data_IF_549802075316
#
_entry.id   IF_549802075316
#
_cell.length_a   1.000
_cell.length_b   1.000
_cell.length_c   1.000
_cell.angle_alpha   90.00
_cell.angle_beta   90.00
_cell.angle_gamma   90.00
#
_symmetry.space_group_name_H-M   'P 1'
#
loop_
_entity.id
_entity.type
_entity.pdbx_description
1 polymer ?
#
# COMPACT_ATOMS: atom_id res chain seq x y z
N UNK A 1 -13.06 5.53 -10.01
CA UNK A 1 -13.59 5.81 -8.58
C UNK A 1 -12.32 5.42 -8.08
N UNK A 2 -11.86 6.87 -6.89
CA UNK A 2 -10.71 6.85 -6.26
C UNK A 2 -10.86 6.15 -5.26
N UNK A 3 -9.67 5.25 -4.73
CA UNK A 3 -10.14 4.01 -3.83
C UNK A 3 -10.58 4.43 -2.53
N UNK A 4 -10.51 5.53 -1.90
CA UNK A 4 -10.95 6.27 -0.65
C UNK A 4 -11.89 7.71 -1.28
N UNK A 5 -12.90 7.26 -1.85
CA UNK A 5 -13.74 8.39 -2.42
C UNK A 5 -14.98 8.28 -1.04
N UNK A 6 -15.45 8.72 -0.90
CA UNK A 6 -16.33 9.28 0.30
C UNK A 6 -15.77 8.67 1.74
N UNK A 7 -14.61 7.72 1.72
CA UNK A 7 -13.88 7.37 3.04
C UNK A 7 -13.48 8.31 4.30
N UNK A 8 -13.94 7.97 5.36
CA UNK A 8 -13.63 8.59 6.74
C UNK A 8 -12.65 8.49 7.06
N UNK A 9 -11.33 9.11 7.06
CA UNK A 9 -10.15 8.98 7.81
C UNK A 9 -10.23 9.64 8.98
N UNK A 10 -9.88 8.55 9.88
CA UNK A 10 -9.03 9.71 10.89
C UNK A 10 -7.67 9.37 11.45
N UNK A 11 -7.00 10.90 11.21
CA UNK A 11 -5.49 10.91 10.93
C UNK A 11 -4.85 10.81 12.35
N UNK A 12 -4.24 10.25 13.29
CA UNK A 12 -3.48 10.41 14.17
C UNK A 12 -2.34 11.09 13.86
N UNK A 13 -2.17 12.16 14.62
CA UNK A 13 -0.66 12.48 14.42
C UNK A 13 0.60 12.47 15.75
N UNK A 14 1.45 11.88 16.02
CA UNK A 14 2.75 11.56 16.58
C UNK A 14 3.30 12.67 16.16
N UNK A 15 4.23 12.33 17.52
CA UNK A 15 5.65 13.87 17.43
C UNK A 15 6.81 13.07 17.34
N UNK A 16 6.89 13.27 16.25
CA UNK A 16 8.21 12.94 15.68
C UNK A 16 8.24 13.96 14.46
N UNK A 17 9.84 14.38 14.14
CA UNK A 17 10.31 14.85 12.88
C UNK A 17 9.24 14.69 11.51
N UNK A 18 9.20 13.50 11.03
CA UNK A 18 8.40 13.08 10.58
C UNK A 18 7.08 13.80 10.01
N UNK A 19 6.69 13.82 10.98
CA UNK A 19 5.26 14.86 11.06
C UNK A 19 5.07 15.83 10.18
N UNK A 20 5.89 16.68 9.77
CA UNK A 20 5.96 17.66 8.25
C UNK A 20 5.72 17.08 7.36
N UNK A 21 5.78 15.39 6.93
CA UNK A 21 5.03 14.62 6.00
C UNK A 21 3.66 14.45 5.66
N UNK A 22 3.41 14.75 7.13
CA UNK A 22 1.76 14.81 7.48
C UNK A 22 1.16 15.33 6.31
N UNK A 23 1.98 16.77 6.09
CA UNK A 23 0.89 18.01 5.34
C UNK A 23 0.80 17.50 3.71
N UNK A 24 1.81 16.76 3.37
CA UNK A 24 0.91 16.36 1.87
C UNK A 24 0.83 15.19 2.35
N UNK A 25 1.07 13.84 3.04
CA UNK A 25 -0.44 13.13 3.20
C UNK A 25 -2.11 13.94 3.10
N UNK A 26 -2.63 14.83 4.28
CA UNK A 26 -3.31 14.75 4.17
C UNK A 26 -3.65 15.35 3.00
N UNK A 27 -2.96 15.96 2.21
CA UNK A 27 -3.54 16.10 0.44
C UNK A 27 -3.45 15.05 -0.37
N UNK A 28 -3.12 13.92 -0.39
CA UNK A 28 -2.83 13.06 -0.98
C UNK A 28 -4.34 12.44 -1.08
N UNK A 29 -4.51 11.95 0.45
CA UNK A 29 -5.70 11.89 0.85
C UNK A 29 -6.75 12.47 0.34
N UNK A 30 -6.94 13.49 0.42
CA UNK A 30 -8.42 14.74 -0.06
C UNK A 30 -8.36 14.42 -1.55
N UNK A 31 -6.96 14.66 -2.43
CA UNK A 31 -6.89 13.60 -3.56
C UNK A 31 -7.81 12.48 -4.14
N UNK A 32 -7.40 11.89 -3.45
CA UNK A 32 -8.27 10.41 -3.40
C UNK A 32 -9.93 10.35 -3.15
N UNK A 33 -10.50 11.60 -2.61
CA UNK A 33 -11.55 11.64 -2.61
C UNK A 33 -12.00 11.17 -0.61
N UNK A 34 -10.83 10.93 0.00
CA UNK A 34 -10.93 11.05 1.68
C UNK A 34 -11.75 12.27 2.43
N UNK A 35 -12.38 11.88 3.55
CA UNK A 35 -12.40 12.82 4.12
C UNK A 35 -11.55 12.66 5.64
N UNK A 36 -10.92 13.56 5.80
CA UNK A 36 -9.53 13.27 6.76
C UNK A 36 -9.74 14.21 8.02
N UNK A 37 -9.74 13.59 9.02
CA UNK A 37 -10.27 14.54 10.65
C UNK A 37 -9.01 14.02 11.23
N UNK A 38 -8.49 15.41 11.81
CA UNK A 38 -7.10 14.90 12.16
C UNK A 38 -7.28 14.89 13.80
N UNK A 39 -6.27 14.23 14.36
CA UNK A 39 -6.08 14.44 15.66
C UNK A 39 -4.54 14.64 16.13
N UNK A 40 -3.88 15.21 16.85
CA UNK A 40 -3.25 15.67 17.10
C UNK A 40 -2.78 15.68 18.81
N UNK A 41 -1.36 14.71 18.74
CA UNK A 41 -0.77 14.47 20.03
C UNK A 41 -0.07 15.74 20.38
N UNK A 42 -0.15 16.15 21.84
CA UNK A 42 1.06 17.30 21.95
C UNK A 42 2.33 17.14 21.79
N UNK A 43 2.86 16.21 21.63
CA UNK A 43 4.00 16.34 21.20
C UNK A 43 4.36 16.46 19.41
N UNK A 44 2.74 16.50 18.94
CA UNK A 44 2.75 16.74 17.16
C UNK A 44 2.59 17.90 16.95
N UNK A 45 2.11 18.44 17.82
CA UNK A 45 2.23 20.22 18.36
C UNK A 45 3.72 21.06 17.97
N UNK A 46 4.54 20.86 18.99
CA UNK A 46 5.69 21.11 18.23
C UNK A 46 6.77 20.85 17.62
N UNK A 47 6.13 19.62 16.04
CA UNK A 47 6.52 19.64 15.14
C UNK A 47 5.76 20.37 13.83
N UNK A 48 4.22 20.31 13.81
CA UNK A 48 3.56 20.94 13.08
C UNK A 48 2.27 21.58 13.36
N UNK A 49 1.88 23.03 13.32
CA UNK A 49 1.11 23.70 13.78
C UNK A 49 -0.32 22.89 13.74
N UNK A 50 -1.31 23.02 14.47
CA UNK A 50 -3.07 22.57 14.17
C UNK A 50 -4.04 23.91 13.19
N UNK A 51 -3.04 24.40 13.21
CA UNK A 51 -3.11 25.72 11.98
C UNK A 51 -3.21 25.30 10.41
N UNK A 52 -1.79 24.83 9.95
CA UNK A 52 -1.56 23.88 8.95
C UNK A 52 -2.17 22.55 8.84
N UNK A 53 -2.42 21.95 9.81
CA UNK A 53 -3.29 20.58 9.59
C UNK A 53 -4.49 20.77 9.49
N UNK A 54 -5.52 21.48 10.03
CA UNK A 54 -6.94 22.12 10.07
C UNK A 54 -7.09 22.84 8.41
N UNK A 55 -6.20 23.64 7.96
CA UNK A 55 -6.14 24.25 6.91
C UNK A 55 -6.36 23.38 5.25
N UNK A 56 -5.29 22.50 5.54
CA UNK A 56 -4.49 21.03 4.89
C UNK A 56 -6.26 20.06 4.71
N UNK A 57 -6.52 19.83 5.85
CA UNK A 57 -7.67 18.77 6.22
C UNK A 57 -9.15 19.77 5.65
N UNK A 58 -8.92 20.35 5.67
CA UNK A 58 -10.65 21.53 6.01
C UNK A 58 -11.34 21.15 6.66
N UNK A 59 -10.76 20.14 8.09
CA UNK A 59 -11.74 20.01 8.66
C UNK A 59 -11.26 20.27 10.52
N UNK A 60 -11.56 20.32 11.29
CA UNK A 60 -11.74 20.74 12.97
C UNK A 60 -10.26 19.77 13.64
N UNK A 61 -9.90 19.64 13.82
CA UNK A 61 -8.29 18.93 14.82
C UNK A 61 -8.75 19.19 15.77
N UNK A 62 -8.54 17.53 16.37
CA UNK A 62 -9.01 17.57 17.54
C UNK A 62 -7.30 17.20 18.48
N UNK A 63 -7.24 17.71 19.62
CA UNK A 63 -5.72 17.49 20.41
C UNK A 63 -5.94 17.46 21.83
N UNK A 64 -7.23 17.61 22.31
CA UNK A 64 -7.92 17.68 23.77
C UNK A 64 -8.48 15.96 24.05
N UNK A 65 -8.68 15.53 25.24
CA UNK A 65 -9.40 14.69 25.48
C UNK A 65 -10.46 14.95 26.09
N UNK A 66 -10.31 16.01 26.72
CA UNK A 66 -11.55 16.71 27.77
C UNK A 66 -11.88 18.08 28.08
N UNK A 67 -11.86 18.42 26.57
CA UNK A 67 -12.36 19.49 25.34
C UNK A 67 -13.94 19.60 25.62
N UNK A 68 -13.98 20.46 26.54
CA UNK A 68 -15.67 20.60 26.95
C UNK A 68 -16.98 21.01 26.02
N UNK A 69 -16.55 21.38 24.73
CA UNK A 69 -17.08 21.86 23.82
C UNK A 69 -17.18 20.35 23.11
N UNK A 70 -16.32 19.37 23.01
CA UNK A 70 -16.98 18.13 22.22
C UNK A 70 -17.04 16.71 23.12
N UNK A 71 -16.95 17.41 24.40
CA UNK A 71 -17.27 15.91 25.79
C UNK A 71 -19.41 16.16 25.79
N UNK A 72 -20.01 16.67 25.36
CA UNK A 72 -21.04 17.01 25.32
C UNK A 72 -21.72 15.72 24.32
N UNK A 73 -20.56 15.30 23.46
CA UNK A 73 -21.30 13.74 23.35
C UNK A 73 -19.99 12.79 23.07
N UNK A 74 -19.22 12.41 24.14
CA UNK A 74 -18.27 11.59 24.20
C UNK A 74 -17.21 11.23 22.96
N UNK A 75 -16.82 12.58 22.54
CA UNK A 75 -16.00 12.78 21.72
C UNK A 75 -14.83 11.95 20.82
N UNK A 76 -13.91 10.99 21.72
CA UNK A 76 -13.49 9.99 21.46
C UNK A 76 -13.83 8.88 20.93
N UNK A 77 -15.13 8.27 21.81
CA UNK A 77 -16.24 7.44 21.00
C UNK A 77 -16.22 7.69 19.89
N UNK A 78 -17.14 8.84 19.57
CA UNK A 78 -17.78 9.15 18.37
C UNK A 78 -16.35 9.11 17.24
N UNK A 79 -15.66 9.58 17.39
CA UNK A 79 -14.25 10.10 16.62
C UNK A 79 -13.87 8.81 16.14
N UNK A 80 -13.38 7.83 17.16
CA UNK A 80 -13.35 6.24 16.79
C UNK A 80 -14.64 5.81 16.17
N UNK A 81 -15.87 5.57 16.14
CA UNK A 81 -16.71 5.04 15.24
C UNK A 81 -17.30 5.36 14.22
N UNK A 82 -17.35 7.23 13.86
CA UNK A 82 -17.53 7.60 12.75
C UNK A 82 -16.15 7.03 11.67
N UNK A 83 -15.19 6.68 11.84
CA UNK A 83 -13.38 6.43 11.66
C UNK A 83 -13.85 5.26 10.12
N UNK A 84 -14.18 5.66 8.62
CA UNK A 84 -14.40 4.12 8.03
C UNK A 84 -12.71 3.10 8.11
N UNK A 85 -11.48 4.13 8.75
CA UNK A 85 -10.35 3.70 8.92
C UNK A 85 -9.60 4.84 9.98
N UNK A 86 -8.66 3.91 10.83
CA UNK A 86 -7.92 5.05 11.94
C UNK A 86 -6.75 4.88 10.91
N UNK A 87 -5.82 5.81 10.66
CA UNK A 87 -4.49 6.37 10.66
C UNK A 87 -3.85 6.68 10.67
N UNK A 88 -2.54 6.16 11.50
CA UNK A 88 -1.17 6.78 12.80
C UNK A 88 -0.25 6.65 12.16
N UNK A 89 0.25 8.16 11.41
CA UNK A 89 0.80 8.82 10.84
C UNK A 89 2.05 10.02 11.26
N UNK A 90 3.18 10.58 11.97
CA UNK A 90 3.72 9.17 12.35
C UNK A 90 3.58 7.93 13.57
N UNK A 91 3.57 7.12 13.39
CA UNK A 91 3.67 6.19 14.59
C UNK A 91 5.05 6.43 15.41
N UNK A 92 5.25 6.72 16.17
CA UNK A 92 6.21 6.90 17.16
C UNK A 92 6.13 5.64 18.23
N UNK A 93 7.56 5.28 18.38
CA UNK A 93 8.01 4.09 19.30
C UNK A 93 6.82 4.39 20.50
N UNK A 94 7.10 5.55 21.18
CA UNK A 94 6.13 6.04 22.28
C UNK A 94 4.85 5.18 22.01
N UNK A 95 4.15 6.44 20.54
CA UNK A 95 3.00 5.93 20.52
C UNK A 95 2.57 4.33 20.20
N UNK A 96 3.06 3.55 19.99
CA UNK A 96 3.19 2.30 19.72
C UNK A 96 3.37 1.65 20.96
N UNK A 97 4.48 1.96 21.63
CA UNK A 97 4.57 1.22 23.07
C UNK A 97 3.05 1.31 24.23
N UNK A 98 2.36 2.58 24.08
CA UNK A 98 1.15 3.00 24.52
C UNK A 98 0.27 2.22 24.50
N UNK A 99 -0.08 2.18 22.82
CA UNK A 99 -1.14 1.26 22.11
C UNK A 99 -0.88 -0.16 22.58
N UNK A 100 -0.15 -1.11 22.51
CA UNK A 100 0.34 -2.38 22.27
C UNK A 100 0.03 -2.49 24.03
N UNK A 101 -0.01 -1.70 24.52
CA UNK A 101 0.17 -1.63 26.67
C UNK A 101 -1.07 -1.34 26.70
N UNK A 102 -2.46 -0.60 26.34
CA UNK A 102 -3.52 -0.41 26.48
C UNK A 102 -3.55 0.87 27.48
N UNK A 103 -2.42 1.62 27.22
CA UNK A 103 -2.48 3.23 27.92
C UNK A 103 -2.93 4.07 27.36
N UNK A 104 -4.08 4.88 28.09
CA UNK A 104 -4.63 5.53 27.25
C UNK A 104 -4.98 6.72 28.27
N UNK A 105 -4.01 7.79 27.48
CA UNK A 105 -3.95 8.85 28.30
C UNK A 105 -3.58 10.45 27.71
N UNK A 106 -4.27 10.40 26.88
CA UNK A 106 -4.40 11.27 25.61
C UNK A 106 -6.11 10.86 24.48
N UNK A 107 -6.23 11.71 24.11
CA UNK A 107 -6.90 11.55 22.98
C UNK A 107 -6.94 10.70 22.08
N UNK A 108 -5.54 10.61 21.20
CA UNK A 108 -4.99 9.99 20.27
C UNK A 108 -5.23 7.85 20.61
N UNK A 109 -4.93 7.74 22.13
CA UNK A 109 -4.51 6.59 22.53
C UNK A 109 -5.58 6.08 22.91
N UNK A 110 -6.85 7.23 23.29
CA UNK A 110 -8.38 6.85 23.85
C UNK A 110 -9.41 6.06 22.87
N UNK A 111 -8.26 7.21 21.09
CA UNK A 111 -9.35 6.92 19.94
C UNK A 111 -8.96 5.33 19.62
N UNK A 112 -7.71 4.92 19.64
CA UNK A 112 -6.61 3.68 19.19
C UNK A 112 -7.59 2.60 19.67
N UNK A 113 -7.55 2.68 21.30
CA UNK A 113 -8.26 1.84 22.52
C UNK A 113 -9.92 1.19 21.66
N UNK A 114 -10.45 2.74 21.48
CA UNK A 114 -11.77 2.68 21.02
C UNK A 114 -12.41 2.39 19.62
N UNK A 115 -11.27 2.28 18.91
CA UNK A 115 -11.25 1.93 17.38
C UNK A 115 -12.34 0.76 17.13
N UNK A 116 -12.81 0.45 16.21
CA UNK A 116 -13.38 -1.04 15.25
C UNK A 116 -12.88 -0.79 14.35
N UNK A 117 -12.62 0.33 13.42
CA UNK A 117 -12.30 0.57 12.19
C UNK A 117 -10.97 -0.11 12.07
N UNK A 118 -10.94 -0.87 10.74
CA UNK A 118 -9.14 -0.93 10.79
C UNK A 118 -7.83 0.51 10.70
N UNK A 119 -6.65 -0.30 11.75
CA UNK A 119 -6.04 0.67 12.22
C UNK A 119 -5.14 0.20 11.18
N UNK A 120 -4.38 1.61 10.71
CA UNK A 120 -2.84 1.69 9.91
C UNK A 120 -1.75 2.26 10.71
N UNK A 121 -0.80 1.94 10.96
CA UNK A 121 -0.22 2.86 11.25
C UNK A 121 1.69 2.96 10.50
N UNK A 122 2.09 3.70 10.22
CA UNK A 122 2.78 4.29 9.62
C UNK A 122 4.00 4.15 10.35
N UNK A 123 5.33 3.96 10.59
CA UNK A 123 5.87 3.84 11.98
C UNK A 123 7.23 4.74 11.12
N UNK A 124 7.76 5.88 12.20
CA UNK A 124 9.07 6.46 12.27
C UNK A 124 9.79 7.03 13.65
N UNK A 125 11.04 6.34 13.45
CA UNK A 125 11.62 6.30 14.38
C UNK A 125 13.53 6.61 14.11
N UNK A 126 14.61 6.59 14.87
CA UNK A 126 15.79 6.17 14.84
C UNK A 126 15.74 4.81 14.36
N UNK A 127 16.97 4.07 13.04
CA UNK A 127 16.85 2.77 12.88
C UNK A 127 17.20 1.65 15.03
N UNK A 128 18.19 2.35 15.68
CA UNK A 128 17.90 2.09 17.30
C UNK A 128 17.08 1.58 17.46
N UNK A 129 15.94 2.51 17.25
CA UNK A 129 14.80 2.63 18.52
C UNK A 129 14.03 1.77 17.82
N UNK A 130 14.18 1.50 16.22
CA UNK A 130 13.56 0.38 15.81
C UNK A 130 13.87 -0.91 15.96
N UNK A 131 14.78 -1.11 15.55
CA UNK A 131 15.74 -2.46 16.30
C UNK A 131 15.66 -2.70 17.85
N UNK A 132 15.67 -1.53 18.12
CA UNK A 132 15.26 -2.24 19.98
C UNK A 132 14.28 -3.63 20.12
N UNK A 133 14.44 -4.03 21.40
CA UNK A 133 13.53 -5.15 21.86
C UNK A 133 12.17 -5.29 22.19
N UNK A 134 11.95 -3.88 22.81
CA UNK A 134 10.80 -3.35 23.38
C UNK A 134 10.06 -2.72 21.85
N UNK A 135 10.24 -2.07 21.33
CA UNK A 135 9.63 -1.75 19.42
C UNK A 135 9.08 -2.61 18.73
N UNK A 136 10.52 -3.75 18.84
CA UNK A 136 9.85 -4.70 17.93
C UNK A 136 9.13 -6.14 18.56
N UNK A 137 9.05 -6.21 19.90
CA UNK A 137 7.93 -6.82 20.97
C UNK A 137 6.51 -5.73 20.43
N UNK A 138 6.29 -4.75 20.60
CA UNK A 138 5.39 -3.92 20.65
C UNK A 138 4.65 -3.59 19.27
N UNK A 139 5.41 -3.78 17.94
CA UNK A 139 5.07 -3.91 16.95
C UNK A 139 4.82 -5.49 16.76
N UNK A 140 4.75 -6.78 17.34
CA UNK A 140 4.29 -7.92 16.96
C UNK A 140 3.15 -8.09 17.70
N UNK A 141 3.29 -7.60 18.63
CA UNK A 141 2.07 -7.45 19.90
C UNK A 141 0.76 -6.80 18.90
N UNK A 142 1.15 -5.75 18.48
CA UNK A 142 0.07 -4.61 17.64
C UNK A 142 -0.42 -5.74 16.28
N UNK A 143 0.49 -5.92 15.50
CA UNK A 143 0.33 -7.07 14.17
C UNK A 143 -0.58 -8.27 14.85
N UNK A 144 -0.40 -8.78 15.98
CA UNK A 144 -1.17 -10.05 15.99
C UNK A 144 -2.72 -9.26 16.91
N UNK A 145 -2.64 -8.19 17.02
CA UNK A 145 -4.03 -7.65 17.48
C UNK A 145 -5.03 -7.34 16.27
N UNK A 146 -4.13 -7.36 15.28
CA UNK A 146 -4.94 -7.06 13.98
C UNK A 146 -4.19 -5.60 13.42
N UNK A 147 -3.35 -4.64 13.68
CA UNK A 147 -3.27 -3.48 13.42
C UNK A 147 -1.96 -3.88 12.20
N UNK A 148 -2.67 -2.74 10.69
CA UNK A 148 -1.94 -2.69 9.74
C UNK A 148 -0.89 -1.98 9.84
N UNK A 149 0.41 -1.83 9.04
CA UNK A 149 1.57 -1.44 9.23
C UNK A 149 2.18 -0.70 7.80
N UNK A 150 2.72 -0.16 7.20
CA UNK A 150 3.40 0.51 6.43
C UNK A 150 5.05 1.54 6.75
N UNK A 151 5.50 0.55 5.73
CA UNK A 151 7.12 0.65 6.25
C UNK A 151 7.60 0.11 7.92
N UNK A 152 8.65 0.95 8.65
CA UNK A 152 9.12 1.87 7.92
C UNK A 152 10.22 1.45 6.87
N UNK A 153 10.33 2.50 5.92
CA UNK A 153 11.29 2.42 4.92
C UNK A 153 12.89 2.39 5.44
N UNK A 154 14.12 1.70 4.30
CA UNK A 154 15.61 2.37 4.40
C UNK A 154 15.89 3.54 4.14
N UNK A 155 16.78 4.40 4.49
CA UNK A 155 17.66 5.38 4.30
C UNK A 155 18.19 6.14 5.18
N UNK A 156 18.76 7.49 4.93
CA UNK A 156 19.45 8.41 5.80
C UNK A 156 18.53 8.82 6.56
N UNK A 157 18.86 9.09 8.01
CA UNK A 157 18.25 9.66 9.05
C UNK A 157 18.35 11.04 9.00
N UNK A 158 17.64 11.64 9.82
CA UNK A 158 18.23 13.85 9.83
C UNK A 158 19.28 13.52 10.58
N UNK A 159 19.69 12.54 11.34
CA UNK A 159 20.80 12.55 12.08
C UNK A 159 22.61 12.10 10.82
N UNK A 160 23.22 13.19 10.66
CA UNK A 160 24.83 12.45 10.36
C UNK A 160 25.18 11.15 10.24
N UNK A 161 25.39 10.38 9.66
CA UNK A 161 25.87 9.30 9.84
C UNK A 161 25.26 8.35 9.78
N UNK A 162 23.55 8.64 10.28
CA UNK A 162 22.88 7.65 10.72
C UNK A 162 21.75 6.92 9.34
N UNK A 163 22.20 5.60 8.56
CA UNK A 163 20.88 5.02 7.67
C UNK A 163 20.81 3.61 8.05
N UNK A 164 19.30 3.43 7.82
CA UNK A 164 19.11 2.07 8.33
C UNK A 164 17.30 2.25 8.35
N UNK A 165 16.52 1.19 8.56
CA UNK A 165 15.37 0.95 8.11
C UNK A 165 14.69 1.79 9.52
N UNK A 166 13.92 2.36 9.66
CA UNK A 166 12.80 4.02 10.53
C UNK A 166 12.89 4.92 9.68
N UNK A 167 12.81 5.31 8.51
CA UNK A 167 12.20 6.82 8.31
C UNK A 167 10.93 6.13 7.75
N UNK A 168 9.95 7.02 7.73
CA UNK A 168 8.47 7.24 8.07
C UNK A 168 8.14 6.48 6.15
N UNK A 169 7.43 5.81 5.82
CA UNK A 169 7.23 5.17 4.44
C UNK A 169 6.64 7.11 3.69
N UNK A 170 6.93 7.07 2.09
CA UNK A 170 5.66 8.28 1.54
C UNK A 170 4.78 8.89 1.28
N UNK A 171 4.38 9.72 1.72
CA UNK A 171 2.56 9.81 1.95
C UNK A 171 2.21 9.10 0.41
N UNK A 172 2.67 8.58 -0.26
CA UNK A 172 1.94 8.30 -1.44
C UNK A 172 1.90 6.73 -1.50
N UNK A 173 3.18 6.17 -0.74
CA UNK A 173 2.85 4.49 -0.16
C UNK A 173 2.04 4.28 0.69
N UNK A 174 1.88 5.23 1.60
CA UNK A 174 0.31 5.00 3.14
C UNK A 174 -0.70 5.26 2.44
N UNK A 175 -1.11 6.64 1.59
CA UNK A 175 -2.41 6.53 1.01
C UNK A 175 -2.79 5.01 0.06
N UNK A 176 -1.31 4.26 -0.64
CA UNK A 176 -1.74 3.23 -1.18
C UNK A 176 -2.00 1.82 -0.25
N UNK A 177 -1.17 2.15 0.76
CA UNK A 177 -1.69 0.82 2.04
C UNK A 177 -2.73 1.26 1.96
N UNK A 178 -3.43 2.40 2.96
CA UNK A 178 -4.73 3.09 3.05
C UNK A 178 -5.99 2.12 2.36
N UNK A 179 -5.47 2.86 1.47
CA UNK A 179 -6.52 1.90 0.17
C UNK A 179 -6.52 0.52 0.02
N UNK A 180 -5.38 -0.40 0.21
CA UNK A 180 -6.06 -1.73 0.01
C UNK A 180 -6.25 -1.57 1.65
N UNK A 181 -6.33 -1.22 2.75
CA UNK A 181 -7.03 -1.44 4.05
C UNK A 181 -8.50 -1.28 4.12
N UNK A 182 -8.72 -0.01 2.75
CA UNK A 182 -10.41 0.43 3.44
C UNK A 182 -10.71 -0.78 1.76
N UNK A 183 -9.92 -1.41 1.13
CA UNK A 183 -10.50 -2.46 -0.02
C UNK A 183 -10.99 -3.45 0.03
N UNK A 184 -11.96 -3.55 0.78
CA UNK A 184 -13.07 -4.80 1.58
C UNK A 184 -14.34 -4.78 0.81
N UNK A 185 -14.58 -3.89 -0.90
CA UNK A 185 -15.97 -3.74 -1.93
C UNK A 185 -15.71 -5.18 -2.11
N UNK A 186 -16.35 -5.35 -2.71
CA UNK A 186 -17.31 -6.69 -3.58
C UNK A 186 -16.31 -6.45 -5.00
N UNK A 187 -15.42 -7.60 -4.91
CA UNK A 187 -13.89 -7.52 -5.87
C UNK A 187 -14.47 -7.49 -7.02
N UNK A 188 -14.92 -5.98 -8.12
CA UNK A 188 -15.27 -6.14 -9.54
C UNK A 188 -15.49 -7.21 -10.10
N UNK A 189 -14.44 -8.34 -10.26
CA UNK A 189 -13.93 -9.02 -10.91
C UNK A 189 -13.98 -10.81 -10.34
N UNK A 190 -14.29 -10.77 -9.14
CA UNK A 190 -14.11 -11.85 -8.11
C UNK A 190 -14.92 -12.66 -9.16
N UNK A 191 -14.79 -14.13 -9.39
CA UNK A 191 -14.64 -15.12 -9.91
C UNK A 191 -14.84 -15.52 -10.97
N UNK A 192 -14.46 -14.24 -12.06
CA UNK A 192 -13.72 -14.19 -13.46
C UNK A 192 -12.57 -14.41 -13.84
N UNK A 193 -12.35 -15.26 -14.96
CA UNK A 193 -10.90 -15.76 -15.21
C UNK A 193 -10.89 -15.14 -16.46
N UNK A 194 -9.55 -14.85 -16.19
CA UNK A 194 -8.96 -13.52 -17.55
C UNK A 194 -7.28 -13.87 -17.53
N UNK A 195 -7.11 -14.39 -19.12
CA UNK A 195 -6.17 -14.60 -19.63
C UNK A 195 -5.25 -13.54 -20.17
N UNK A 196 -4.06 -13.19 -19.56
CA UNK A 196 -2.82 -11.87 -19.70
C UNK A 196 -1.84 -12.28 -20.55
N UNK A 197 -1.58 -12.01 -21.92
CA UNK A 197 0.20 -11.87 -22.20
C UNK A 197 0.71 -11.16 -21.94
N UNK A 198 2.11 -11.21 -22.05
CA UNK A 198 3.16 -10.50 -22.08
C UNK A 198 5.01 -10.46 -22.16
N UNK A 199 5.25 -9.50 -22.11
CA UNK A 199 7.31 -9.76 -22.55
C UNK A 199 6.70 -10.14 -23.87
N UNK A 200 8.52 -10.29 -24.58
CA UNK A 200 8.76 -10.25 -26.11
C UNK A 200 8.17 -11.73 -26.29
N UNK A 201 8.66 -11.73 -27.02
CA UNK A 201 8.81 -13.72 -27.63
C UNK A 201 10.26 -13.91 -28.31
N UNK A 202 11.05 -14.90 -28.63
CA UNK A 202 12.00 -15.00 -29.00
C UNK A 202 11.92 -16.31 -29.96
N UNK A 203 11.88 -15.69 -31.05
CA UNK A 203 11.88 -16.93 -32.56
C UNK A 203 13.34 -17.58 -32.42
N UNK A 204 13.81 -18.73 -32.47
CA UNK A 204 15.10 -19.51 -32.77
C UNK A 204 15.42 -19.39 -34.18
N UNK A 205 16.65 -18.62 -34.23
CA UNK A 205 17.64 -18.85 -36.00
C UNK A 205 18.06 -20.13 -35.43
N UNK A 206 18.50 -20.40 -34.51
CA UNK A 206 19.98 -21.86 -34.09
C UNK A 206 19.87 -21.73 -32.39
N UNK A 207 20.44 -22.55 -31.89
CA UNK A 207 20.44 -22.90 -30.32
C UNK A 207 21.10 -21.81 -29.60
N UNK A 208 21.47 -20.73 -30.07
CA UNK A 208 22.32 -19.58 -30.03
C UNK A 208 21.53 -18.27 -29.94
N UNK A 209 20.82 -18.18 -31.60
CA UNK A 209 20.59 -16.81 -32.13
C UNK A 209 19.29 -17.18 -31.72
N UNK A 210 18.35 -15.88 -31.99
CA UNK A 210 17.06 -15.37 -32.00
C UNK A 210 16.46 -14.52 -32.43
N UNK A 211 15.25 -14.02 -33.35
CA UNK A 211 14.49 -13.25 -33.60
C UNK A 211 13.91 -12.80 -32.11
N UNK A 212 14.11 -11.44 -31.81
CA UNK A 212 13.12 -10.69 -30.58
C UNK A 212 13.09 -9.48 -30.91
N UNK A 213 12.05 -8.94 -29.85
CA UNK A 213 11.47 -7.33 -29.57
C UNK A 213 12.02 -7.20 -28.42
N UNK A 214 12.28 -5.70 -28.01
CA UNK A 214 12.74 -5.27 -26.76
C UNK A 214 11.38 -5.07 -25.86
N UNK A 215 10.20 -5.84 -25.54
CA UNK A 215 9.30 -5.47 -24.64
C UNK A 215 10.00 -6.16 -23.78
N UNK A 216 9.69 -4.77 -22.72
CA UNK A 216 9.93 -5.37 -21.19
C UNK A 216 9.01 -6.02 -20.30
N UNK A 217 7.78 -6.45 -20.87
CA UNK A 217 6.84 -7.36 -20.45
C UNK A 217 5.97 -6.43 -19.09
N UNK A 218 6.76 -5.10 -19.34
CA UNK A 218 6.03 -4.13 -17.41
C UNK A 218 4.83 -4.32 -17.68
N UNK A 219 3.93 -3.59 -19.07
CA UNK A 219 2.84 -3.28 -19.13
C UNK A 219 2.08 -4.72 -18.96
N UNK A 220 1.87 -5.64 -19.39
CA UNK A 220 1.33 -6.71 -19.07
C UNK A 220 1.49 -7.62 -17.83
N UNK A 221 2.93 -7.32 -16.96
CA UNK A 221 2.78 -7.54 -15.31
C UNK A 221 2.17 -6.51 -14.84
N UNK A 222 1.76 -5.19 -15.18
CA UNK A 222 1.20 -4.43 -14.19
C UNK A 222 -0.38 -4.68 -14.31
N UNK A 223 -0.76 -5.00 -15.18
CA UNK A 223 -2.05 -5.08 -16.18
C UNK A 223 -2.88 -6.45 -14.91
N UNK A 224 -2.00 -7.61 -15.23
CA UNK A 224 -1.93 -8.92 -14.40
C UNK A 224 -1.96 -8.87 -12.83
N UNK A 225 -1.49 -8.08 -12.69
CA UNK A 225 -1.40 -7.40 -10.82
C UNK A 225 -2.60 -6.51 -10.29
N UNK A 226 -3.08 -5.79 -11.48
CA UNK A 226 -4.53 -4.89 -10.76
C UNK A 226 -5.67 -6.31 -11.41
N UNK A 227 -5.58 -6.72 -12.35
CA UNK A 227 -6.65 -7.60 -12.30
C UNK A 227 -7.00 -8.50 -11.23
N UNK A 228 -5.42 -9.13 -11.21
CA UNK A 228 -5.73 -9.93 -9.54
C UNK A 228 -6.24 -9.26 -8.46
N UNK A 229 -5.66 -7.80 -7.91
CA UNK A 229 -6.18 -6.85 -6.80
C UNK A 229 -7.75 -6.68 -7.16
N UNK A 230 -8.34 -6.46 -8.27
CA UNK A 230 -9.68 -6.51 -8.40
C UNK A 230 -10.43 -7.77 -8.31
N UNK A 231 -9.72 -9.05 -7.98
CA UNK A 231 -10.46 -10.55 -8.21
C UNK A 231 -10.61 -11.67 -8.67
N UNK A 232 -10.21 -11.26 -9.92
CA UNK A 232 -10.02 -12.00 -11.23
C UNK A 232 -9.26 -13.07 -10.61
N UNK A 233 -9.36 -14.23 -11.53
CA UNK A 233 -8.69 -14.97 -11.35
C UNK A 233 -7.63 -15.64 -12.54
N UNK A 234 -6.44 -14.53 -12.35
CA UNK A 234 -5.62 -14.45 -13.55
C UNK A 234 -4.39 -15.07 -14.45
N UNK A 235 -4.31 -15.84 -15.49
CA UNK A 235 -3.42 -16.92 -16.19
C UNK A 235 -2.58 -15.71 -16.77
N UNK A 236 -1.60 -15.53 -16.02
CA UNK A 236 -0.71 -15.02 -17.01
C UNK A 236 0.79 -15.39 -18.14
N UNK A 237 0.20 -15.48 -19.73
CA UNK A 237 1.29 -16.20 -20.05
C UNK A 237 2.19 -15.18 -20.87
N UNK A 238 4.07 -15.00 -19.96
CA UNK A 238 4.75 -14.24 -20.26
C UNK A 238 5.74 -15.14 -21.19
N UNK A 239 6.33 -14.42 -22.06
CA UNK A 239 7.39 -15.00 -22.40
C UNK A 239 8.93 -13.83 -21.76
N UNK A 240 9.98 -14.06 -22.49
CA UNK A 240 11.05 -14.09 -21.49
C UNK A 240 11.50 -12.69 -21.13
N UNK A 241 11.22 -12.28 -19.39
CA UNK A 241 11.41 -10.77 -19.15
C UNK A 241 12.14 -11.05 -18.05
N UNK A 242 13.29 -10.14 -16.87
CA UNK A 242 13.53 -9.75 -16.04
C UNK A 242 12.67 -9.38 -14.92
N UNK A 243 11.83 -9.04 -15.04
CA UNK A 243 10.97 -8.52 -14.11
C UNK A 243 10.25 -9.56 -12.96
N UNK A 244 9.96 -9.45 -11.48
CA UNK A 244 9.39 -10.59 -10.92
C UNK A 244 7.57 -10.60 -11.50
N UNK A 245 7.52 -11.94 -10.87
CA UNK A 245 5.71 -12.44 -11.50
C UNK A 245 4.57 -11.86 -10.36
N UNK A 246 3.91 -11.32 -10.86
CA UNK A 246 3.07 -10.35 -9.89
C UNK A 246 2.27 -11.69 -8.65
N UNK A 247 2.00 -11.28 -7.51
CA UNK A 247 1.63 -12.15 -6.71
C UNK A 247 0.22 -12.41 -6.93
N UNK A 248 -0.52 -14.15 -7.15
CA UNK A 248 -1.49 -14.43 -7.33
C UNK A 248 -1.82 -14.80 -8.66
N UNK A 249 -0.96 -14.65 -9.30
CA UNK A 249 -1.54 -15.15 -10.82
C UNK A 249 -1.05 -16.28 -10.74
N UNK A 250 -1.59 -17.44 -12.14
CA UNK A 250 -1.50 -18.66 -12.77
C UNK A 250 -0.55 -18.09 -13.55
N UNK A 251 0.88 -18.45 -13.16
CA UNK A 251 1.97 -18.29 -14.33
C UNK A 251 2.34 -19.43 -15.77
N UNK A 252 2.51 -19.20 -16.43
CA UNK A 252 3.17 -19.64 -17.84
C UNK A 252 4.18 -19.13 -18.76
N UNK A 253 5.04 -19.35 -18.31
CA UNK A 253 6.33 -19.26 -18.76
C UNK A 253 6.51 -20.00 -20.42
N UNK A 254 6.55 -19.18 -21.71
CA UNK A 254 7.32 -19.24 -22.73
C UNK A 254 7.80 -19.00 -23.71
N UNK A 255 8.60 -19.04 -24.95
CA UNK A 255 9.41 -18.49 -25.49
C UNK A 255 9.22 -18.06 -26.89
N UNK A 256 8.47 -18.85 -27.77
CA UNK A 256 8.08 -18.63 -29.06
C UNK A 256 6.47 -17.91 -29.06
N UNK A 257 6.09 -17.52 -30.20
CA UNK A 257 5.20 -17.12 -30.93
C UNK A 257 4.02 -17.89 -30.61
N UNK A 258 4.34 -19.20 -30.92
CA UNK A 258 3.67 -20.49 -30.76
C UNK A 258 3.20 -21.42 -29.91
N UNK A 259 4.66 -21.64 -28.77
CA UNK A 259 4.34 -21.76 -27.52
C UNK A 259 3.39 -20.68 -26.61
N UNK A 260 3.29 -19.52 -26.58
CA UNK A 260 2.54 -18.50 -26.17
C UNK A 260 1.25 -18.10 -27.05
N UNK A 261 0.90 -18.86 -28.25
CA UNK A 261 -0.41 -19.54 -28.07
C UNK A 261 -0.92 -20.43 -28.16
N UNK A 262 -0.58 -21.77 -27.84
CA UNK A 262 -0.65 -22.95 -26.93
C UNK A 262 -1.23 -22.63 -25.65
N UNK A 263 -0.51 -21.80 -25.12
CA UNK A 263 -0.74 -21.65 -23.36
C UNK A 263 -1.56 -20.58 -22.76
N UNK A 264 -2.19 -20.10 -24.62
CA UNK A 264 -3.24 -19.21 -24.26
C UNK A 264 -4.69 -19.93 -24.46
N UNK A 265 -4.41 -20.99 -25.63
CA UNK A 265 -5.76 -21.83 -25.76
C UNK A 265 -6.15 -22.76 -24.87
N UNK A 266 -4.70 -23.19 -24.16
CA UNK A 266 -4.92 -24.15 -23.04
C UNK A 266 -5.98 -23.21 -21.74
N UNK A 267 -5.26 -22.21 -21.98
CA UNK A 267 -6.11 -21.24 -20.39
C UNK A 267 -7.38 -21.06 -21.13
N UNK A 268 -8.41 -21.24 -22.19
CA UNK A 268 -9.70 -21.16 -22.26
C UNK A 268 -10.23 -22.29 -21.84
N UNK A 269 -11.77 -21.89 -21.64
CA UNK A 269 -12.65 -21.01 -21.69
C UNK A 269 -12.21 -19.83 -20.66
N UNK A 270 -12.15 -18.33 -21.08
CA UNK A 270 -11.78 -17.01 -20.23
C UNK A 270 -13.03 -16.33 -19.99
N UNK A 271 -13.59 -15.27 -19.61
CA UNK A 271 -14.10 -14.78 -19.15
C UNK A 271 -13.81 -13.23 -20.04
N UNK A 272 -12.30 -12.58 -20.15
CA UNK A 272 -12.13 -11.86 -20.63
C UNK A 272 -10.69 -12.70 -21.35
N UNK A 273 -9.60 -11.97 -22.53
CA UNK A 273 -8.22 -11.87 -22.87
C UNK A 273 -7.79 -10.79 -23.16
N UNK A 274 -6.31 -10.25 -22.51
CA UNK A 274 -5.42 -9.06 -22.60
C UNK A 274 -4.59 -9.44 -23.48
N UNK A 275 -4.14 -9.58 -24.68
CA UNK A 275 -3.08 -9.48 -25.86
C UNK A 275 -2.28 -8.56 -25.10
N UNK A 276 -1.22 -7.90 -24.67
CA UNK A 276 -0.43 -7.31 -24.69
C UNK A 276 1.13 -7.69 -24.63
N UNK A 277 1.65 -8.68 -25.11
CA UNK A 277 2.59 -9.48 -25.14
C UNK A 277 3.34 -8.96 -26.44
N UNK A 278 4.75 -8.70 -26.93
CA UNK A 278 5.30 -8.15 -28.02
C UNK A 278 5.13 -9.70 -28.78
N UNK A 279 4.46 -10.13 -29.33
CA UNK A 279 4.47 -11.38 -30.08
C UNK A 279 5.33 -10.94 -31.63
N UNK A 280 5.87 -11.82 -32.17
CA UNK A 280 6.93 -12.01 -33.44
C UNK A 280 6.15 -12.26 -34.33
N UNK A 281 5.88 -11.35 -35.73
CA UNK A 281 5.22 -11.39 -36.58
C UNK A 281 5.40 -12.57 -37.48
N UNK A 282 6.93 -12.67 -37.63
CA UNK A 282 8.06 -13.79 -38.35
C UNK A 282 8.49 -14.75 -37.31
N UNK A 283 8.89 -15.64 -38.02
CA UNK A 283 9.64 -16.90 -37.62
C UNK A 283 10.66 -17.41 -38.91
N UNK A 284 11.73 -18.25 -38.70
CA UNK A 284 12.55 -18.77 -39.39
C UNK A 284 11.61 -19.74 -40.09
N UNK A 285 12.37 -20.48 -41.70
CA UNK A 285 11.21 -21.55 -41.58
C UNK A 285 12.22 -23.23 -41.42
N UNK A 286 13.24 -22.46 -40.95
CA UNK A 286 14.35 -23.67 -40.44
C UNK A 286 15.15 -23.51 -39.16
N UNK A 287 14.87 -24.07 -38.19
CA UNK A 287 15.64 -23.99 -36.92
C UNK A 287 16.93 -24.83 -37.60
N UNK A 288 18.28 -24.06 -36.90
CA UNK A 288 19.11 -24.62 -37.65
C UNK A 288 19.73 -25.20 -36.63
N UNK A 289 19.82 -26.95 -37.05
CA UNK A 289 20.27 -27.96 -36.11
C UNK A 289 21.48 -27.80 -35.80
N UNK A 290 21.93 -28.32 -35.02
CA UNK A 290 23.48 -28.41 -34.24
C UNK A 290 24.25 -29.60 -34.84
#
# INVERSE_FOLDING_TARGET
MSGLDGKRVLLIIGGGIAAYKTLDLIRRLRERGARVTPVMTAAAKEFVTPLAVGALSASKVFDDLFDREDEHDVGHIRLAREADAVLVAPATANLMARCANGLVDDLATAVLLAAKAPILMAPAMNPAMWAHPATRRNHQVLAADGVRFVGPNAGEMAEAGEAGIGRMAEPMEIAAALEAVLDGGAKPLAGRRIVVTSGPTHEPIDPVRYLANRSSGRQGHAIAAALTGLGAEVTLVSGPVAIADPPGVAMRRVETAREMLQAVEAALPADAAVFVAAVADWRTVAEGEA
#
